data_IF_006728352614
#
_entry.id   IF_006728352614
#
_cell.length_a   1.000
_cell.length_b   1.000
_cell.length_c   1.000
_cell.angle_alpha   90.00
_cell.angle_beta   90.00
_cell.angle_gamma   90.00
#
_symmetry.space_group_name_H-M   'P 1'
#
loop_
_entity.id
_entity.type
_entity.pdbx_description
1 polymer ?
#
# COMPACT_ATOMS: atom_id res chain seq x y z
N UNK A 1 -0.58 -21.33 2.86
CA UNK A 1 0.41 -21.60 3.44
C UNK A 1 0.34 -20.35 5.05
N UNK A 2 0.82 -20.03 5.88
CA UNK A 2 1.21 -19.37 6.71
C UNK A 2 2.26 -18.94 7.36
N UNK A 3 2.83 -17.64 7.56
CA UNK A 3 4.49 -17.85 7.49
C UNK A 3 4.27 -16.10 7.81
N UNK A 4 5.73 -15.86 8.66
CA UNK A 4 6.30 -14.40 8.30
C UNK A 4 6.75 -14.31 7.39
N UNK A 5 6.87 -13.26 6.98
CA UNK A 5 7.67 -12.75 5.48
C UNK A 5 8.89 -12.62 5.62
N UNK A 6 8.99 -12.47 6.95
CA UNK A 6 10.85 -12.31 7.19
C UNK A 6 11.56 -13.60 7.27
N UNK A 7 10.32 -15.05 7.45
CA UNK A 7 11.08 -16.20 7.50
C UNK A 7 11.35 -16.43 5.92
N UNK A 8 12.55 -16.28 5.95
CA UNK A 8 13.21 -16.42 4.38
C UNK A 8 12.47 -17.82 3.91
N UNK A 9 13.23 -19.05 4.43
CA UNK A 9 12.30 -20.45 3.99
C UNK A 9 10.85 -20.33 3.46
N UNK A 10 9.94 -19.65 4.37
CA UNK A 10 8.93 -19.97 4.12
C UNK A 10 8.27 -18.67 3.03
N UNK A 11 9.30 -17.51 3.06
CA UNK A 11 9.08 -17.15 1.98
C UNK A 11 9.46 -17.36 0.85
N UNK A 12 10.62 -18.04 0.29
CA UNK A 12 11.15 -18.77 -0.24
C UNK A 12 10.34 -19.64 -1.62
N UNK A 13 9.73 -20.30 -0.28
CA UNK A 13 8.49 -21.92 -0.58
C UNK A 13 7.34 -20.95 -1.12
N UNK A 14 6.68 -19.97 -0.85
CA UNK A 14 5.43 -19.23 -1.07
C UNK A 14 5.66 -18.23 -2.89
N UNK A 15 7.00 -18.36 -2.77
CA UNK A 15 7.14 -17.01 -4.36
C UNK A 15 7.79 -18.15 -5.20
N UNK A 16 8.72 -19.41 -5.13
CA UNK A 16 8.79 -20.16 -6.06
C UNK A 16 7.53 -20.33 -6.98
N UNK A 17 8.00 -20.59 -8.20
CA UNK A 17 7.13 -20.76 -9.48
C UNK A 17 6.28 -19.89 -9.58
N UNK A 18 6.00 -18.84 -8.87
CA UNK A 18 5.09 -17.79 -9.22
C UNK A 18 5.29 -16.82 -10.14
N UNK A 19 4.72 -16.21 -11.26
CA UNK A 19 4.74 -15.12 -12.40
C UNK A 19 4.27 -13.51 -12.02
N UNK A 20 3.47 -14.00 -10.52
CA UNK A 20 3.70 -12.39 -9.77
C UNK A 20 3.77 -12.53 -8.63
N UNK A 21 3.95 -11.96 -7.66
CA UNK A 21 3.93 -11.30 -6.39
C UNK A 21 3.31 -9.76 -5.81
N UNK A 22 1.57 -10.06 -5.43
CA UNK A 22 1.20 -9.02 -4.87
C UNK A 22 1.44 -8.78 -3.35
N UNK A 23 1.81 -7.93 -2.67
CA UNK A 23 2.06 -7.91 -1.56
C UNK A 23 1.16 -6.22 -0.85
N UNK A 24 0.54 -6.85 0.31
CA UNK A 24 -0.26 -5.89 1.19
C UNK A 24 0.27 -6.34 2.80
N UNK A 25 1.02 -5.82 3.05
CA UNK A 25 1.91 -5.74 3.98
C UNK A 25 2.02 -4.64 4.77
N UNK A 26 2.06 -4.63 5.87
CA UNK A 26 1.88 -3.01 7.14
C UNK A 26 3.04 -3.80 8.09
N UNK A 27 3.24 -2.38 8.87
CA UNK A 27 4.37 -2.46 9.93
C UNK A 27 5.25 -1.87 10.25
N UNK A 28 5.45 -1.50 11.27
CA UNK A 28 6.98 -0.46 11.10
C UNK A 28 8.53 -0.66 11.08
N UNK A 29 8.53 -2.20 10.28
CA UNK A 29 9.59 -2.84 9.65
C UNK A 29 9.34 -2.82 8.57
N UNK A 30 8.06 -2.38 7.55
CA UNK A 30 7.64 -2.82 6.40
C UNK A 30 8.62 -2.71 4.94
N UNK A 31 9.65 -1.99 5.01
CA UNK A 31 10.84 -1.79 4.51
C UNK A 31 11.78 -2.98 4.51
N UNK A 32 11.76 -3.30 5.47
CA UNK A 32 12.90 -4.56 5.61
C UNK A 32 11.87 -6.03 5.23
N UNK A 33 10.63 -6.24 5.48
CA UNK A 33 9.66 -6.60 4.99
C UNK A 33 9.81 -6.55 2.94
N UNK A 34 9.69 -5.12 2.66
CA UNK A 34 9.83 -5.06 1.36
C UNK A 34 11.15 -5.59 0.14
N UNK A 35 12.31 -5.45 1.37
CA UNK A 35 13.69 -5.92 1.58
C UNK A 35 13.78 -7.47 1.08
N UNK A 36 13.03 -8.31 1.76
CA UNK A 36 13.12 -9.85 2.34
C UNK A 36 12.40 -10.27 0.48
N UNK A 37 10.83 -9.73 0.43
CA UNK A 37 10.08 -9.85 -1.01
C UNK A 37 10.90 -9.66 -2.14
N UNK A 38 11.90 -8.44 -1.89
CA UNK A 38 12.91 -8.22 -3.28
C UNK A 38 13.60 -9.26 -3.14
N UNK A 39 14.65 -9.98 -2.36
CA UNK A 39 15.50 -10.40 -2.63
C UNK A 39 15.10 -11.55 -2.64
N UNK A 40 14.36 -12.04 -2.30
CA UNK A 40 13.42 -13.73 -2.56
C UNK A 40 13.23 -14.30 -3.90
N UNK A 41 12.17 -12.89 -4.27
CA UNK A 41 11.82 -12.75 -5.78
C UNK A 41 13.26 -12.72 -7.11
N UNK A 42 13.97 -12.01 -6.90
CA UNK A 42 15.29 -11.92 -7.28
C UNK A 42 16.03 -13.20 -7.25
N UNK A 43 16.40 -13.64 -6.09
CA UNK A 43 16.74 -14.88 -5.80
C UNK A 43 16.05 -16.46 -6.61
N UNK A 44 14.43 -16.19 -6.39
CA UNK A 44 13.67 -17.37 -7.38
C UNK A 44 13.41 -16.68 -9.12
N UNK A 45 13.96 -15.83 -9.44
CA UNK A 45 13.63 -15.28 -10.89
C UNK A 45 12.64 -14.74 -11.09
N UNK A 46 11.59 -14.24 -9.89
CA UNK A 46 10.63 -13.92 -10.21
C UNK A 46 10.54 -12.29 -10.49
N UNK A 47 9.81 -11.62 -11.35
CA UNK A 47 10.16 -10.36 -11.51
C UNK A 47 9.05 -9.33 -11.45
N UNK A 48 7.38 -9.85 -11.87
CA UNK A 48 6.35 -8.80 -11.20
C UNK A 48 5.65 -8.45 -10.05
N UNK A 49 6.15 -7.15 -9.41
CA UNK A 49 5.61 -7.17 -8.44
C UNK A 49 4.70 -5.81 -8.20
N UNK A 50 3.89 -6.30 -7.23
CA UNK A 50 2.16 -5.61 -7.32
C UNK A 50 2.50 -5.25 -5.86
N UNK A 51 2.59 -4.18 -5.43
CA UNK A 51 3.11 -3.31 -3.98
C UNK A 51 1.93 -2.65 -3.03
N UNK A 52 1.18 -2.54 -2.83
CA UNK A 52 0.56 -1.92 -2.05
C UNK A 52 1.08 -0.92 -0.51
N UNK A 53 0.70 0.90 -0.90
CA UNK A 53 1.28 1.48 0.47
C UNK A 53 0.42 2.10 0.53
N UNK A 54 1.40 3.53 0.90
CA UNK A 54 0.05 4.63 1.42
C UNK A 54 0.13 5.71 0.75
N UNK A 55 -0.83 6.45 0.83
CA UNK A 55 -1.32 8.32 0.02
C UNK A 55 0.08 9.08 1.27
N UNK A 56 1.00 9.94 0.44
CA UNK A 56 1.51 11.22 1.69
C UNK A 56 2.93 10.59 1.81
N UNK A 57 3.21 9.68 1.48
CA UNK A 57 4.72 8.89 1.68
C UNK A 57 5.74 9.90 0.81
N UNK A 58 5.54 11.13 -0.11
CA UNK A 58 5.95 12.28 -0.91
C UNK A 58 5.96 13.15 -0.63
N UNK A 59 5.22 13.95 0.50
CA UNK A 59 4.61 14.74 0.72
C UNK A 59 3.39 15.27 -0.16
N UNK A 60 2.91 14.49 -1.39
CA UNK A 60 2.07 14.95 -1.98
C UNK A 60 0.84 14.99 -1.99
N UNK A 61 0.13 14.81 -1.34
CA UNK A 61 -0.75 15.47 -0.37
C UNK A 61 -1.25 17.15 -0.03
N UNK A 62 -1.80 17.55 -1.00
CA UNK A 62 -1.35 18.96 -0.85
C UNK A 62 -2.60 19.63 0.36
N UNK A 63 -2.86 20.64 1.17
CA UNK A 63 -3.51 21.63 1.57
C UNK A 63 -3.86 21.40 3.04
N UNK A 64 -4.96 21.21 3.20
CA UNK A 64 -5.82 21.10 4.75
C UNK A 64 -6.11 19.14 5.03
N UNK A 65 -6.14 18.83 3.92
CA UNK A 65 -6.17 17.24 3.54
C UNK A 65 -4.36 16.68 4.14
N UNK A 66 -3.44 16.96 3.58
CA UNK A 66 -2.45 16.46 3.50
C UNK A 66 -1.99 17.07 5.25
N UNK A 67 -1.96 18.38 5.28
CA UNK A 67 -1.87 18.85 7.15
C UNK A 67 -2.81 17.69 7.97
N UNK A 68 -3.85 17.13 8.06
CA UNK A 68 -4.41 16.71 8.49
C UNK A 68 -4.05 14.66 8.56
N UNK A 69 -3.64 14.84 7.19
CA UNK A 69 -3.35 13.09 7.17
C UNK A 69 -1.99 13.34 7.78
N UNK A 70 -0.74 13.94 7.63
CA UNK A 70 0.07 14.21 8.78
C UNK A 70 0.37 14.22 9.80
N UNK A 71 -0.88 14.54 10.30
CA UNK A 71 -1.18 14.50 11.71
C UNK A 71 -1.18 13.44 12.32
N UNK A 72 -1.89 12.34 11.62
CA UNK A 72 -2.48 11.41 12.21
C UNK A 72 -1.40 10.12 11.94
N UNK A 73 -1.14 10.10 10.54
CA UNK A 73 0.03 8.45 10.23
C UNK A 73 1.78 9.36 9.65
N UNK A 74 1.65 10.44 10.12
CA UNK A 74 2.88 11.22 9.29
C UNK A 74 4.29 10.37 9.97
N UNK A 75 4.49 10.01 10.91
CA UNK A 75 5.19 9.19 11.60
C UNK A 75 5.27 8.06 10.94
N UNK A 76 3.95 6.93 11.19
CA UNK A 76 3.82 5.56 10.41
C UNK A 76 4.04 5.70 8.66
N UNK A 77 3.88 6.82 7.76
CA UNK A 77 4.39 6.82 6.66
C UNK A 77 6.15 6.44 6.20
N UNK A 78 6.67 7.03 7.41
CA UNK A 78 8.68 6.27 7.35
C UNK A 78 8.67 5.06 6.43
N UNK A 79 8.31 4.29 7.38
CA UNK A 79 9.04 2.84 6.64
C UNK A 79 8.44 2.68 5.24
N UNK A 80 7.23 3.04 4.73
CA UNK A 80 6.72 3.12 3.86
C UNK A 80 7.26 3.61 2.43
N UNK A 81 7.65 4.64 2.94
CA UNK A 81 8.86 5.66 2.60
C UNK A 81 9.80 4.71 1.93
N UNK A 82 10.10 4.17 3.01
CA UNK A 82 11.53 3.58 2.91
C UNK A 82 11.35 2.26 1.80
N UNK A 83 10.15 1.64 1.96
CA UNK A 83 10.41 0.52 0.97
C UNK A 83 9.50 0.76 -0.78
N UNK A 84 8.94 2.02 -0.58
CA UNK A 84 8.73 2.24 -1.64
C UNK A 84 10.41 2.65 -2.52
N UNK A 85 11.32 3.41 -2.10
CA UNK A 85 12.53 3.63 -2.55
C UNK A 85 13.31 2.48 -2.65
N UNK A 86 13.29 1.39 -1.95
CA UNK A 86 13.85 0.10 -2.04
C UNK A 86 13.09 -0.69 -3.53
N UNK A 87 11.59 -0.54 -3.69
CA UNK A 87 10.95 -1.43 -4.66
C UNK A 87 11.42 -0.46 -5.91
N UNK A 88 11.21 0.82 -5.92
CA UNK A 88 11.82 1.74 -7.01
C UNK A 88 13.44 1.63 -7.98
N UNK A 89 14.48 0.97 -6.65
CA UNK A 89 15.77 0.84 -6.83
C UNK A 89 15.68 -0.65 -7.37
N UNK A 90 14.71 -1.27 -7.19
CA UNK A 90 15.01 -3.32 -7.14
C UNK A 90 15.54 -3.96 -8.62
N UNK A 91 14.98 -2.82 -9.46
CA UNK A 91 14.74 -3.64 -10.64
C UNK A 91 14.09 -4.07 -11.14
N UNK A 92 13.19 -4.37 -10.48
CA UNK A 92 11.74 -5.30 -10.87
C UNK A 92 10.89 -5.00 -11.49
N UNK A 93 10.34 -5.70 -11.82
CA UNK A 93 8.49 -5.03 -12.95
C UNK A 93 7.66 -4.44 -12.04
N UNK A 94 7.81 -3.76 -11.05
CA UNK A 94 6.88 -3.13 -10.14
C UNK A 94 5.65 -2.16 -10.81
N UNK A 95 4.71 -2.59 -9.66
CA UNK A 95 3.11 -0.84 -9.84
C UNK A 95 3.58 -0.94 -8.15
N UNK A 96 3.34 0.00 -7.72
CA UNK A 96 3.63 0.42 -6.59
C UNK A 96 1.89 1.51 -6.51
N UNK A 97 1.12 1.49 -5.74
CA UNK A 97 -0.41 1.78 -5.06
C UNK A 97 -0.55 2.17 -3.69
N UNK A 98 -0.91 3.76 -4.01
CA UNK A 98 -0.78 4.43 -2.81
C UNK A 98 -2.41 4.81 -2.79
N UNK A 99 -3.14 4.25 -2.30
CA UNK A 99 -4.60 4.47 -1.91
C UNK A 99 -4.75 5.49 -1.08
N UNK A 100 -5.77 6.15 -1.43
CA UNK A 100 -6.18 6.96 -0.23
C UNK A 100 -7.28 6.11 1.15
N UNK A 101 -7.52 6.63 2.01
CA UNK A 101 -7.86 6.37 2.96
C UNK A 101 -9.07 5.53 2.83
N UNK A 102 -9.27 3.99 3.27
CA UNK A 102 -10.06 2.86 2.85
C UNK A 102 -11.57 2.77 3.15
N UNK A 103 -12.64 2.86 2.18
CA UNK A 103 -14.02 2.77 2.51
C UNK A 103 -14.38 0.72 1.77
N UNK A 104 -15.69 0.89 2.75
CA UNK A 104 -16.31 -0.78 2.52
C UNK A 104 -17.88 -0.43 1.08
N UNK A 105 -17.54 0.73 0.34
CA UNK A 105 -19.00 0.92 -1.00
C UNK A 105 -18.66 -0.53 -1.55
N UNK A 106 -19.60 -1.00 -2.17
CA UNK A 106 -19.20 -1.52 -2.93
C UNK A 106 -19.88 -0.44 -4.60
N UNK A 107 -18.72 -0.17 -4.52
CA UNK A 107 -18.25 0.91 -5.79
C UNK A 107 -16.83 0.22 -6.66
N UNK A 108 -17.13 0.52 -8.00
CA UNK A 108 -15.58 0.48 -8.53
C UNK A 108 -15.43 1.74 -9.80
N UNK A 109 -14.87 3.02 -8.48
CA UNK A 109 -14.42 4.13 -8.89
C UNK A 109 -13.41 4.37 -8.13
N UNK A 110 -12.42 4.62 -9.12
CA UNK A 110 -11.05 5.15 -9.30
C UNK A 110 -10.55 6.25 -9.92
N UNK A 111 -9.36 7.44 -9.81
CA UNK A 111 -8.76 8.38 -10.62
C UNK A 111 -7.14 7.57 -10.02
N UNK A 112 -6.10 7.44 -10.82
CA UNK A 112 -5.04 7.44 -10.65
C UNK A 112 -4.46 8.71 -10.70
N UNK A 113 -3.22 8.85 -9.79
CA UNK A 113 -2.44 10.05 -9.94
C UNK A 113 -0.95 9.95 -10.10
N UNK A 114 -0.42 10.44 -11.16
CA UNK A 114 1.32 10.32 -10.73
C UNK A 114 2.16 10.25 -9.68
N UNK A 115 3.34 9.98 -9.54
CA UNK A 115 4.01 9.79 -8.56
C UNK A 115 4.55 11.62 -8.49
N UNK A 116 4.57 12.31 -9.10
CA UNK A 116 5.21 13.77 -8.84
C UNK A 116 3.84 14.43 -9.12
N UNK A 117 2.66 14.00 -9.07
CA UNK A 117 1.09 15.08 -9.49
C UNK A 117 0.46 14.77 -7.86
N UNK A 118 0.08 16.27 -7.51
CA UNK A 118 -0.40 16.38 -6.52
C UNK A 118 -1.57 15.32 -6.77
N UNK A 119 -1.78 14.60 -5.08
CA UNK A 119 -2.73 14.33 -4.69
C UNK A 119 -4.04 14.51 -4.21
N UNK A 120 -4.98 14.15 -5.07
CA UNK A 120 -6.63 14.63 -4.79
C UNK A 120 -7.40 13.72 -4.09
N UNK A 121 -8.03 13.69 -3.45
CA UNK A 121 -9.52 12.63 -2.79
C UNK A 121 -8.64 12.49 -1.65
N UNK A 122 -9.80 11.84 -0.58
CA UNK A 122 -9.55 11.52 0.67
C UNK A 122 -9.92 10.10 0.65
N UNK A 123 -10.70 9.62 -0.23
CA UNK A 123 -10.91 8.09 0.12
C UNK A 123 -10.85 7.18 -0.87
N UNK A 124 -11.45 5.80 -1.39
CA UNK A 124 -11.31 4.98 -2.09
C UNK A 124 -11.53 3.60 -1.46
N UNK A 125 -12.80 2.64 -2.40
CA UNK A 125 -13.33 1.26 -1.62
C UNK A 125 -12.22 0.66 -1.77
N UNK A 126 -11.86 -0.17 -0.97
CA UNK A 126 -11.18 -2.17 -1.62
C UNK A 126 -12.13 -2.11 -2.51
N UNK A 127 -12.57 -2.51 -2.46
CA UNK A 127 -13.53 -3.36 -4.05
C UNK A 127 -12.41 -2.45 -5.17
N UNK A 128 -12.76 -0.73 -5.58
CA UNK A 128 -12.03 0.07 -6.68
C UNK A 128 -10.41 -0.72 -6.36
N UNK A 129 -9.78 -0.86 -5.39
CA UNK A 129 -8.54 -0.48 -5.56
C UNK A 129 -8.22 -2.35 -5.99
N UNK A 130 -9.24 -3.33 -5.62
CA UNK A 130 -9.40 -5.20 -5.71
C UNK A 130 -9.17 -5.63 -7.46
N UNK A 131 -10.22 -4.37 -8.12
CA UNK A 131 -10.66 -3.75 -9.86
C UNK A 131 -9.45 -3.62 -10.62
N UNK A 132 -8.70 -2.80 -10.12
CA UNK A 132 -6.98 -1.99 -10.39
C UNK A 132 -6.31 -3.22 -10.21
N UNK A 133 -6.18 -4.21 -9.29
CA UNK A 133 -5.18 -4.51 -9.14
C UNK A 133 -5.54 -6.50 -9.89
N UNK A 134 -6.47 -6.14 -10.37
CA UNK A 134 -6.97 -7.70 -10.88
C UNK A 134 -6.94 -7.19 -12.66
N UNK A 135 -6.95 -6.07 -12.72
CA UNK A 135 -6.99 -4.98 -14.13
C UNK A 135 -5.02 -5.35 -14.31
N UNK A 136 -4.43 -4.70 -13.55
CA UNK A 136 -2.87 -4.80 -13.77
C UNK A 136 -2.67 -6.60 -14.07
N UNK A 137 -3.12 -7.43 -13.31
CA UNK A 137 -2.76 -8.61 -12.92
C UNK A 137 -2.80 -9.34 -14.50
N UNK A 138 -4.57 -8.82 -14.89
CA UNK A 138 -4.85 -9.45 -16.46
C UNK A 138 -4.11 -8.77 -17.22
N UNK A 139 -3.36 -7.58 -17.72
CA UNK A 139 -2.59 -7.04 -18.67
C UNK A 139 -1.41 -6.99 -18.39
N UNK A 140 -0.61 -8.05 -18.85
CA UNK A 140 0.73 -7.50 -19.04
C UNK A 140 1.25 -6.32 -19.44
N UNK A 141 2.58 -5.97 -18.77
CA UNK A 141 2.93 -4.60 -19.10
C UNK A 141 2.00 -3.49 -18.45
N UNK A 142 0.61 -3.70 -18.16
CA UNK A 142 -0.08 -2.52 -17.44
C UNK A 142 0.29 -2.06 -16.34
N UNK A 143 1.36 -0.50 -15.99
CA UNK A 143 1.27 0.06 -15.05
C UNK A 143 2.98 -0.72 -14.15
N UNK A 144 3.75 -0.95 -15.41
CA UNK A 144 5.32 -1.63 -15.16
C UNK A 144 5.95 -0.53 -14.69
N UNK A 145 6.92 -0.52 -13.94
CA UNK A 145 7.69 0.69 -13.31
C UNK A 145 6.61 1.87 -12.90
N UNK A 146 5.59 2.01 -12.42
CA UNK A 146 4.46 2.67 -12.26
C UNK A 146 4.08 3.38 -10.71
N UNK A 147 4.12 3.86 -9.91
CA UNK A 147 3.88 4.21 -8.46
C UNK A 147 2.81 5.11 -8.82
N UNK A 148 1.54 5.02 -8.37
CA UNK A 148 0.08 5.43 -8.53
C UNK A 148 -0.63 5.75 -7.23
N UNK A 149 -1.37 6.79 -6.63
CA UNK A 149 -2.01 7.44 -6.06
C UNK A 149 -3.56 6.96 -6.53
N UNK A 150 -3.97 6.18 -5.64
CA UNK A 150 -5.44 5.54 -6.26
C UNK A 150 -6.82 6.73 -5.42
N UNK A 151 -7.60 7.00 -6.01
CA UNK A 151 -8.18 8.12 -4.79
C UNK A 151 -9.71 7.78 -5.67
N UNK A 152 -10.83 7.73 -5.51
CA UNK A 152 -12.21 7.74 -5.30
C UNK A 152 -12.13 9.06 -6.40
N UNK A 153 -13.08 9.15 -7.63
CA UNK A 153 -13.04 10.32 -8.33
C UNK A 153 -14.38 11.45 -7.12
N UNK A 154 -13.67 12.60 -7.48
CA UNK A 154 -14.67 13.97 -6.59
C UNK A 154 -14.66 13.34 -5.33
N UNK A 155 -13.82 12.93 -4.46
CA UNK A 155 -13.95 12.76 -2.78
C UNK A 155 -12.88 14.03 -2.48
N UNK A 156 -12.57 14.56 -2.84
CA UNK A 156 -11.81 16.07 -2.54
C UNK A 156 -12.43 16.59 -1.15
N UNK A 157 -11.33 16.99 -0.16
CA UNK A 157 -11.94 17.57 1.27
C UNK A 157 -11.02 17.70 1.93
N UNK A 158 -11.12 18.16 3.82
CA UNK A 158 -10.38 18.49 4.23
C UNK A 158 -9.66 16.76 5.25
N UNK A 159 -10.58 15.87 4.75
CA UNK A 159 -10.37 14.72 5.72
C UNK A 159 -11.43 13.99 5.01
N UNK A 160 -11.21 12.02 5.47
CA UNK A 160 -12.16 11.31 4.70
C UNK A 160 -13.42 11.81 5.39
N UNK A 161 -14.85 11.44 4.75
CA UNK A 161 -15.85 12.28 5.19
C UNK A 161 -16.46 11.32 6.14
N UNK A 162 -16.13 10.18 6.85
CA UNK A 162 -16.56 9.52 8.00
C UNK A 162 -15.71 9.70 9.10
N UNK A 163 -14.71 10.44 9.07
CA UNK A 163 -13.79 11.47 10.39
C UNK A 163 -14.66 12.62 10.67
N UNK A 164 -15.86 12.80 10.17
CA UNK A 164 -16.72 13.88 10.31
C UNK A 164 -17.93 13.52 11.70
N UNK A 165 -17.83 12.48 10.90
CA UNK A 165 -19.43 11.87 12.07
C UNK A 165 -19.02 11.27 13.24
N UNK A 166 -17.58 10.75 13.40
CA UNK A 166 -16.79 9.94 14.68
C UNK A 166 -16.28 11.22 15.77
N UNK A 167 -16.64 10.77 16.89
CA UNK A 167 -15.42 11.25 17.95
C UNK A 167 -14.63 9.70 18.01
N UNK A 168 -14.00 9.38 16.96
CA UNK A 168 -12.98 8.47 16.79
C UNK A 168 -12.01 8.60 18.22
N UNK A 169 -12.29 8.07 19.11
CA UNK A 169 -10.62 8.30 19.79
C UNK A 169 -9.39 7.74 19.39
N UNK A 170 -8.87 8.00 18.79
CA UNK A 170 -7.77 7.56 17.91
C UNK A 170 -6.39 7.33 18.51
N UNK A 171 -6.85 6.72 19.92
CA UNK A 171 -6.36 5.90 21.03
C UNK A 171 -6.20 4.30 20.57
N UNK A 172 -7.71 4.52 19.99
CA UNK A 172 -7.60 3.00 19.52
C UNK A 172 -7.64 3.00 17.91
N UNK A 173 -6.52 2.69 17.58
CA UNK A 173 -5.83 3.02 16.28
C UNK A 173 -6.03 1.14 16.10
N UNK A 174 -7.56 0.73 15.11
CA UNK A 174 -7.26 -0.71 14.35
C UNK A 174 -6.53 -1.75 13.91
N UNK A 175 -5.32 -0.90 13.36
CA UNK A 175 -4.38 -1.28 12.51
C UNK A 175 -3.13 -1.40 13.52
N UNK A 176 -2.56 -0.77 14.54
CA UNK A 176 -2.05 -1.12 15.83
C UNK A 176 -2.38 -2.35 16.13
N UNK A 177 -3.34 -2.59 16.40
CA UNK A 177 -3.93 -4.32 17.44
C UNK A 177 -3.75 -5.09 16.53
N UNK A 178 -3.78 -5.30 14.91
CA UNK A 178 -3.36 -6.81 14.39
C UNK A 178 -2.02 -7.25 14.53
N UNK A 179 -1.06 -5.44 13.81
CA UNK A 179 -0.14 -5.96 14.34
C UNK A 179 0.79 -7.00 15.57
N UNK A 180 0.09 -6.30 16.89
CA UNK A 180 -0.02 -7.08 18.13
C UNK A 180 -0.41 -8.63 18.19
N UNK A 181 -1.55 -8.61 18.18
CA UNK A 181 -2.30 -10.25 18.02
C UNK A 181 -1.66 -11.31 17.41
N UNK A 182 -0.81 -10.96 15.94
CA UNK A 182 -0.49 -12.09 15.56
C UNK A 182 1.40 -12.01 16.28
N UNK A 183 1.62 -11.30 16.78
CA UNK A 183 3.16 -11.56 17.46
C UNK A 183 2.88 -12.06 19.15
N UNK A 184 1.46 -12.86 19.39
CA UNK A 184 1.74 -13.60 20.21
C UNK A 184 1.21 -14.03 20.77
N UNK A 185 1.12 -15.65 19.56
CA UNK A 185 0.86 -16.39 19.04
C UNK A 185 1.94 -17.25 19.35
N UNK A 186 2.87 -17.91 20.45
CA UNK A 186 3.52 -18.77 20.50
C UNK A 186 2.60 -19.97 21.05
#
# INVERSE_FOLDING_TARGET
MQGDVLDTAKLEEAVVGKDIVYANLIGDDLDDQAKAVIATMQAKGVKRLIFVLSLGIYDEVPGKFGEWNRSIIGEDLKPYRRAADAIEASGLQYTILRPAWFTDEDEEDYKLTGRQQPFNGTVVSRKSVADLIVEVIGTPNLHVGDNLGVNKSNSDGEKPYFMYSSSLNLSNRPWKRQARRDACSD
#
